data_IF_248406328600
#
_entry.id   IF_248406328600
#
_cell.length_a   1.000
_cell.length_b   1.000
_cell.length_c   1.000
_cell.angle_alpha   90.00
_cell.angle_beta   90.00
_cell.angle_gamma   90.00
#
_symmetry.space_group_name_H-M   'P 1'
#
loop_
_entity.id
_entity.type
_entity.pdbx_description
1 polymer ?
#
# COMPACT_ATOMS: atom_id res chain seq x y z
N UNK A 1 -29.19 -23.74 9.97
CA UNK A 1 -29.49 -22.67 11.04
C UNK A 1 -29.50 -21.14 10.95
N UNK A 2 -30.53 -20.90 10.93
CA UNK A 2 -30.89 -18.74 10.48
C UNK A 2 -31.07 -18.10 11.31
N UNK A 3 -29.96 -17.03 11.64
CA UNK A 3 -30.21 -15.66 11.85
C UNK A 3 -31.31 -15.27 12.81
N UNK A 4 -31.08 -15.29 13.75
CA UNK A 4 -31.90 -14.11 14.89
C UNK A 4 -32.15 -12.59 14.03
N UNK A 5 -32.83 -12.30 13.77
CA UNK A 5 -33.09 -11.10 13.74
C UNK A 5 -34.35 -10.33 15.01
N UNK A 6 -33.99 -9.41 15.43
CA UNK A 6 -34.57 -8.42 16.76
C UNK A 6 -35.42 -7.99 16.29
N UNK A 7 -37.08 -8.02 16.41
CA UNK A 7 -37.51 -6.97 16.07
C UNK A 7 -37.83 -5.91 17.46
N UNK A 8 -37.62 -4.60 17.55
CA UNK A 8 -38.14 -3.76 18.68
C UNK A 8 -38.68 -2.80 17.90
N UNK A 9 -39.97 -3.31 17.44
CA UNK A 9 -41.02 -1.89 17.54
C UNK A 9 -41.69 -2.01 18.61
N UNK A 10 -41.86 -0.68 19.43
CA UNK A 10 -42.35 -1.30 20.65
C UNK A 10 -43.75 -0.44 19.93
N UNK A 11 -44.86 -1.69 20.27
CA UNK A 11 -46.22 -1.89 20.51
C UNK A 11 -46.62 -0.61 21.82
N UNK A 12 -46.87 0.57 21.16
CA UNK A 12 -47.80 1.72 22.27
C UNK A 12 -49.33 0.67 22.26
N UNK A 13 -49.41 0.47 23.02
CA UNK A 13 -50.92 0.22 23.78
C UNK A 13 -51.78 0.98 23.84
N UNK A 14 -52.41 1.22 22.47
CA UNK A 14 -53.50 2.55 22.86
C UNK A 14 -54.57 1.77 23.61
N UNK A 15 -54.41 2.46 24.31
CA UNK A 15 -56.06 2.20 25.74
C UNK A 15 -57.42 2.72 25.51
N UNK A 16 -58.33 2.11 26.16
CA UNK A 16 -59.56 2.32 25.70
C UNK A 16 -60.01 3.44 25.61
N UNK A 17 -59.24 4.69 25.81
CA UNK A 17 -59.68 6.38 25.69
C UNK A 17 -59.47 6.43 24.32
N UNK A 18 -58.31 5.95 23.28
CA UNK A 18 -58.18 6.19 22.44
C UNK A 18 -59.13 6.01 20.71
N UNK A 19 -59.79 4.49 21.49
CA UNK A 19 -60.99 4.42 20.60
C UNK A 19 -61.81 5.06 20.55
N UNK A 20 -62.29 5.25 21.76
CA UNK A 20 -63.61 6.38 21.88
C UNK A 20 -63.59 7.78 21.75
N UNK A 21 -62.62 8.43 21.65
CA UNK A 21 -61.96 9.86 21.15
C UNK A 21 -61.95 9.70 19.42
N UNK A 22 -61.49 8.50 19.32
CA UNK A 22 -61.50 8.16 17.38
C UNK A 22 -62.58 8.06 17.12
N UNK A 23 -64.01 7.46 17.60
CA UNK A 23 -64.87 7.21 17.63
C UNK A 23 -66.31 8.48 17.39
N UNK A 24 -65.74 9.18 18.50
CA UNK A 24 -66.46 10.42 18.18
C UNK A 24 -65.59 11.52 17.77
N UNK A 25 -64.84 11.40 17.02
CA UNK A 25 -64.08 12.01 15.65
C UNK A 25 -64.81 11.73 14.52
N UNK A 26 -64.32 10.44 14.22
CA UNK A 26 -65.60 10.00 12.83
C UNK A 26 -67.33 10.27 12.77
N UNK A 27 -67.78 10.20 13.85
CA UNK A 27 -69.25 10.40 13.74
C UNK A 27 -69.31 12.20 13.46
N UNK A 28 -68.60 12.95 14.41
CA UNK A 28 -68.38 14.42 13.98
C UNK A 28 -68.10 14.64 12.58
N UNK A 29 -67.39 13.65 11.48
CA UNK A 29 -67.01 14.16 10.54
C UNK A 29 -68.20 13.14 9.56
N UNK A 30 -68.87 12.42 10.16
CA UNK A 30 -69.86 11.99 9.23
C UNK A 30 -70.92 12.98 9.10
N UNK A 31 -71.51 13.83 10.43
CA UNK A 31 -72.43 14.71 10.21
C UNK A 31 -72.09 16.01 9.93
N UNK A 32 -70.78 15.66 8.77
CA UNK A 32 -70.78 17.06 7.81
C UNK A 32 -71.48 17.10 6.68
N UNK A 33 -71.90 18.07 6.12
CA UNK A 33 -71.97 17.96 4.81
C UNK A 33 -71.15 17.30 3.92
N UNK A 34 -71.24 16.95 2.43
CA UNK A 34 -70.58 16.06 2.19
C UNK A 34 -69.66 17.06 1.30
N UNK A 35 -69.80 18.62 1.28
CA UNK A 35 -68.71 19.29 0.40
C UNK A 35 -67.67 19.71 1.53
N UNK A 36 -67.70 19.46 3.03
CA UNK A 36 -67.35 20.13 4.37
C UNK A 36 -65.94 18.54 4.58
N UNK A 37 -66.67 17.90 4.37
CA UNK A 37 -66.08 16.33 4.61
C UNK A 37 -64.45 16.07 4.66
N UNK A 38 -63.86 16.73 2.58
CA UNK A 38 -62.90 16.28 2.32
C UNK A 38 -61.90 17.83 3.06
N UNK A 39 -62.49 18.90 3.62
CA UNK A 39 -61.65 19.74 4.15
C UNK A 39 -61.12 19.61 5.70
N UNK A 40 -62.21 18.83 6.40
CA UNK A 40 -62.49 18.30 7.35
C UNK A 40 -61.19 17.50 7.61
N UNK A 41 -60.71 16.37 6.86
CA UNK A 41 -59.58 15.34 6.77
C UNK A 41 -58.43 16.27 6.36
N UNK A 42 -58.46 16.76 5.29
CA UNK A 42 -57.64 17.82 4.79
C UNK A 42 -56.72 18.42 6.11
N UNK A 43 -57.45 19.13 6.40
CA UNK A 43 -56.99 20.03 8.04
C UNK A 43 -56.35 19.29 9.10
N UNK A 44 -56.86 17.97 9.59
CA UNK A 44 -56.44 16.81 10.10
C UNK A 44 -54.71 16.46 10.04
N UNK A 45 -54.77 16.13 8.46
CA UNK A 45 -53.15 15.61 7.81
C UNK A 45 -52.45 17.02 7.68
N UNK A 46 -53.05 18.42 7.70
CA UNK A 46 -51.93 19.52 7.78
C UNK A 46 -51.47 19.57 8.79
N UNK A 47 -52.84 19.90 9.97
CA UNK A 47 -52.29 19.85 11.41
C UNK A 47 -51.32 19.07 11.94
N UNK A 48 -51.29 17.71 11.47
CA UNK A 48 -50.53 16.45 12.01
C UNK A 48 -49.30 16.37 11.67
N UNK A 49 -49.13 17.40 9.91
CA UNK A 49 -47.65 17.18 9.59
C UNK A 49 -47.13 18.43 10.09
N UNK A 50 -47.89 19.60 10.79
CA UNK A 50 -47.50 21.03 11.80
C UNK A 50 -46.53 20.13 12.51
N UNK A 51 -47.42 19.52 13.20
CA UNK A 51 -46.49 19.11 14.62
C UNK A 51 -45.26 18.19 14.58
N UNK A 52 -45.69 17.46 13.61
CA UNK A 52 -44.76 16.57 12.95
C UNK A 52 -43.32 16.88 13.01
N UNK A 53 -43.58 18.35 12.34
CA UNK A 53 -42.80 19.11 11.66
C UNK A 53 -42.13 20.40 12.74
N UNK A 54 -43.00 20.16 13.79
CA UNK A 54 -42.35 21.21 14.97
C UNK A 54 -41.68 20.17 16.57
N UNK A 55 -41.86 18.88 15.78
CA UNK A 55 -41.30 17.73 16.86
C UNK A 55 -42.25 17.67 17.91
N UNK A 56 -43.29 17.48 17.62
CA UNK A 56 -44.58 17.33 18.85
C UNK A 56 -45.95 17.81 19.15
N UNK A 57 -46.48 17.41 19.33
CA UNK A 57 -47.93 18.38 19.53
C UNK A 57 -47.92 19.28 20.74
N UNK A 58 -47.94 20.60 20.66
CA UNK A 58 -47.76 21.53 21.93
C UNK A 58 -48.37 20.94 23.44
N UNK A 59 -48.09 21.35 24.45
CA UNK A 59 -49.11 21.33 25.74
C UNK A 59 -50.09 21.91 25.03
N UNK A 60 -51.34 20.75 24.96
CA UNK A 60 -52.79 21.96 24.99
C UNK A 60 -53.30 21.83 26.08
N UNK A 61 -52.74 23.53 26.64
CA UNK A 61 -53.37 24.01 27.39
C UNK A 61 -55.24 23.72 26.91
N UNK A 62 -55.74 22.95 28.48
CA UNK A 62 -57.04 22.54 28.08
C UNK A 62 -58.20 23.24 27.10
N UNK A 63 -57.99 22.82 26.04
CA UNK A 63 -59.46 23.15 25.53
C UNK A 63 -60.54 22.40 25.78
N UNK A 64 -61.61 22.62 26.94
CA UNK A 64 -62.64 22.68 27.59
C UNK A 64 -64.19 22.32 26.93
N UNK A 65 -63.93 22.81 25.85
CA UNK A 65 -64.61 23.15 24.83
C UNK A 65 -65.46 21.47 24.06
N UNK A 66 -66.52 20.84 25.02
CA UNK A 66 -67.37 20.19 24.47
C UNK A 66 -67.82 20.23 22.84
N UNK A 67 -66.87 19.10 22.06
CA UNK A 67 -66.96 19.12 20.90
C UNK A 67 -68.27 18.42 20.08
N UNK A 68 -69.22 19.21 20.01
CA UNK A 68 -70.83 18.67 20.01
C UNK A 68 -71.39 18.78 18.48
N UNK A 69 -70.52 19.72 17.90
CA UNK A 69 -70.95 19.83 15.93
C UNK A 69 -69.53 19.57 15.30
N UNK A 70 -69.86 19.10 13.87
CA UNK A 70 -68.82 19.09 12.96
C UNK A 70 -68.28 20.77 12.63
N UNK A 71 -68.70 21.65 12.83
CA UNK A 71 -68.69 23.15 12.56
C UNK A 71 -67.59 23.22 13.88
N UNK A 72 -67.45 22.99 15.16
CA UNK A 72 -67.04 22.82 16.20
C UNK A 72 -65.64 22.42 16.11
N UNK A 73 -65.41 21.17 15.47
CA UNK A 73 -64.47 20.40 14.83
C UNK A 73 -63.38 21.20 14.08
N UNK A 74 -64.43 22.00 13.14
CA UNK A 74 -63.55 22.80 12.18
C UNK A 74 -62.96 23.35 12.72
N UNK A 75 -63.20 24.37 13.57
CA UNK A 75 -62.84 25.98 13.69
C UNK A 75 -61.91 25.38 14.90
N UNK A 76 -62.06 24.11 15.25
CA UNK A 76 -60.59 23.27 16.58
C UNK A 76 -59.25 23.39 15.74
N UNK A 77 -59.98 22.02 14.57
CA UNK A 77 -58.78 22.06 13.61
C UNK A 77 -57.75 22.95 12.93
N UNK A 78 -58.71 24.07 12.63
CA UNK A 78 -58.04 25.20 12.07
C UNK A 78 -57.15 26.17 12.91
N UNK A 79 -57.35 26.41 14.36
CA UNK A 79 -57.29 27.06 15.53
C UNK A 79 -55.21 26.51 15.50
N UNK A 80 -55.68 25.26 15.81
CA UNK A 80 -54.20 23.89 16.02
C UNK A 80 -53.70 24.29 14.66
N UNK A 81 -54.27 24.28 13.50
CA UNK A 81 -53.42 24.79 12.35
C UNK A 81 -52.64 26.37 12.32
N UNK A 82 -52.98 27.17 13.09
CA UNK A 82 -52.44 28.15 13.34
C UNK A 82 -51.65 28.11 14.34
N UNK A 83 -52.00 27.41 15.56
CA UNK A 83 -51.18 27.42 16.34
C UNK A 83 -49.70 26.63 15.71
N UNK A 84 -50.02 25.51 15.17
CA UNK A 84 -48.96 25.17 14.28
C UNK A 84 -47.40 25.34 13.53
N UNK A 85 -48.75 26.73 12.71
CA UNK A 85 -47.50 28.07 12.06
C UNK A 85 -47.11 28.65 13.14
N UNK A 86 -48.13 29.24 13.80
CA UNK A 86 -46.87 30.56 14.82
C UNK A 86 -45.72 29.82 15.63
N UNK A 87 -46.13 28.62 16.34
CA UNK A 87 -45.12 27.69 16.72
C UNK A 87 -43.77 27.50 16.82
N UNK A 88 -43.06 28.07 17.25
CA UNK A 88 -41.31 28.59 16.96
C UNK A 88 -40.50 27.02 16.34
N UNK A 89 -40.79 27.60 15.10
CA UNK A 89 -39.80 26.38 14.33
C UNK A 89 -38.48 25.80 14.41
N UNK A 90 -38.41 24.99 15.50
CA UNK A 90 -37.25 24.62 15.81
C UNK A 90 -36.49 24.40 14.97
N UNK A 91 -36.17 24.75 13.55
CA UNK A 91 -35.62 24.35 12.51
C UNK A 91 -34.31 25.25 11.51
N UNK A 92 -33.72 26.31 12.52
CA UNK A 92 -33.04 26.90 12.14
C UNK A 92 -31.97 26.82 12.65
N UNK A 93 -31.43 26.67 14.21
CA UNK A 93 -30.90 25.82 15.19
C UNK A 93 -30.46 24.57 14.84
N UNK A 94 -31.23 24.09 14.70
CA UNK A 94 -31.11 22.33 14.34
C UNK A 94 -30.63 22.29 12.82
N UNK A 95 -30.92 23.01 11.78
CA UNK A 95 -30.63 22.70 10.49
C UNK A 95 -29.24 23.56 10.63
N UNK A 96 -28.74 24.40 10.99
CA UNK A 96 -27.84 25.00 11.14
C UNK A 96 -26.55 24.14 11.90
N UNK A 97 -26.44 23.55 12.57
CA UNK A 97 -26.18 22.65 13.59
C UNK A 97 -25.83 21.14 12.64
N UNK A 98 -27.02 20.79 11.86
CA UNK A 98 -26.65 19.60 11.09
C UNK A 98 -25.77 19.95 9.96
N UNK A 99 -26.23 21.13 9.09
CA UNK A 99 -24.76 21.60 7.94
C UNK A 99 -23.58 22.19 8.58
N UNK A 100 -22.98 22.13 9.50
CA UNK A 100 -22.28 22.58 10.75
C UNK A 100 -21.44 21.02 10.63
N UNK A 101 -22.11 20.33 11.12
CA UNK A 101 -21.98 18.76 10.83
C UNK A 101 -21.12 18.45 9.94
N UNK A 102 -22.16 18.13 8.65
CA UNK A 102 -22.51 18.38 7.30
C UNK A 102 -20.87 18.61 6.82
N UNK A 103 -20.62 20.31 7.19
CA UNK A 103 -19.47 20.55 6.69
C UNK A 103 -18.30 20.39 7.23
N UNK A 104 -18.05 19.91 8.55
CA UNK A 104 -16.90 19.43 9.21
C UNK A 104 -16.41 18.16 8.86
N UNK A 105 -17.54 17.25 8.21
CA UNK A 105 -17.29 15.65 7.73
C UNK A 105 -16.74 16.46 6.03
N UNK A 106 -17.60 16.79 5.43
CA UNK A 106 -17.03 17.22 4.04
C UNK A 106 -15.74 17.60 4.23
N UNK A 107 -14.97 19.15 5.32
CA UNK A 107 -14.10 19.28 5.44
C UNK A 107 -12.66 18.77 5.81
N UNK A 108 -13.38 17.52 6.70
CA UNK A 108 -12.18 16.72 6.68
C UNK A 108 -12.01 15.59 6.07
N UNK A 109 -13.08 15.27 5.06
CA UNK A 109 -13.09 14.54 3.79
C UNK A 109 -11.92 14.73 2.74
N UNK A 110 -12.61 16.34 2.56
CA UNK A 110 -11.67 16.83 1.51
C UNK A 110 -10.00 17.14 1.97
N UNK A 111 -9.65 17.53 3.60
CA UNK A 111 -7.98 17.63 3.82
C UNK A 111 -7.70 16.71 3.17
N UNK A 112 -8.26 14.89 4.01
CA UNK A 112 -7.82 13.68 3.77
C UNK A 112 -7.87 13.29 2.39
N UNK A 113 -8.74 13.77 1.32
CA UNK A 113 -8.26 13.41 0.10
C UNK A 113 -6.77 14.21 -0.72
N UNK A 114 -7.04 15.52 0.07
CA UNK A 114 -5.97 16.14 -0.45
C UNK A 114 -4.62 15.93 0.16
N UNK A 115 -4.32 15.54 1.44
CA UNK A 115 -3.33 14.99 2.25
C UNK A 115 -3.01 13.58 0.86
N UNK A 116 -3.77 12.84 0.97
CA UNK A 116 -3.19 11.49 0.08
C UNK A 116 -3.23 11.45 -1.66
N UNK A 117 -3.63 12.93 -2.18
CA UNK A 117 -3.33 13.09 -3.40
C UNK A 117 -1.92 13.87 -2.97
N UNK A 118 -1.20 14.63 -2.45
CA UNK A 118 -0.30 14.98 -2.06
C UNK A 118 0.64 13.99 -1.73
N UNK A 119 0.48 12.98 -0.64
CA UNK A 119 1.45 11.54 -0.55
C UNK A 119 0.81 10.76 -2.26
N UNK A 120 0.49 10.31 -3.10
CA UNK A 120 0.35 10.35 -4.23
C UNK A 120 1.45 10.45 -5.07
N UNK A 121 0.94 11.80 -5.40
CA UNK A 121 2.27 12.75 -6.31
C UNK A 121 3.16 12.91 -5.70
N UNK A 122 4.10 12.79 -4.44
CA UNK A 122 4.87 13.06 -4.04
C UNK A 122 5.70 11.24 -3.97
N UNK A 123 5.03 10.63 -3.90
CA UNK A 123 5.61 8.74 -4.16
C UNK A 123 5.47 8.50 -5.39
N UNK A 124 4.75 9.24 -6.60
CA UNK A 124 5.54 8.91 -7.66
C UNK A 124 6.25 9.43 -8.01
N UNK A 125 6.77 11.03 -7.73
CA UNK A 125 7.71 11.41 -8.69
C UNK A 125 8.45 10.89 -7.96
N UNK A 126 8.54 10.32 -6.54
CA UNK A 126 10.23 9.58 -6.01
C UNK A 126 10.40 8.29 -7.07
N UNK A 127 9.13 7.62 -7.32
CA UNK A 127 9.38 6.66 -8.62
C UNK A 127 9.41 7.00 -9.43
N UNK A 128 9.45 7.84 -10.50
CA UNK A 128 9.86 8.41 -11.60
C UNK A 128 11.37 8.06 -12.25
N UNK A 129 12.09 8.23 -11.96
CA UNK A 129 13.69 8.30 -12.15
C UNK A 129 14.14 6.55 -12.35
N UNK A 130 15.03 6.29 -12.33
CA UNK A 130 15.89 5.12 -12.90
C UNK A 130 17.00 4.92 -11.61
N UNK A 131 16.41 5.20 -10.08
CA UNK A 131 16.84 5.35 -8.57
C UNK A 131 16.70 3.54 -8.44
N UNK A 132 17.89 3.66 -7.69
CA UNK A 132 18.40 2.20 -6.35
C UNK A 132 16.65 1.72 -5.79
N UNK A 133 16.73 0.60 -5.56
CA UNK A 133 15.15 0.47 -5.15
C UNK A 133 15.08 0.83 -3.33
N UNK A 134 16.70 0.77 -2.95
CA UNK A 134 17.29 1.33 -1.50
C UNK A 134 16.95 3.06 -1.40
N UNK A 135 16.89 3.92 -2.36
CA UNK A 135 17.45 5.17 -2.91
C UNK A 135 15.21 5.58 -2.72
N UNK A 136 14.61 4.89 -3.61
CA UNK A 136 13.18 4.82 -3.84
C UNK A 136 12.63 4.70 -2.29
N UNK A 137 12.88 3.44 -1.68
CA UNK A 137 12.33 3.28 -0.90
C UNK A 137 12.81 4.60 0.38
N UNK A 138 13.63 4.76 0.72
CA UNK A 138 14.18 5.33 1.59
C UNK A 138 13.30 7.26 1.40
N UNK A 139 13.44 7.42 -0.16
CA UNK A 139 12.65 8.54 -0.47
C UNK A 139 11.14 8.61 -0.19
N UNK A 140 10.75 7.40 -0.19
CA UNK A 140 9.16 7.21 0.31
C UNK A 140 9.03 7.21 1.28
N UNK A 141 9.72 6.48 2.34
CA UNK A 141 9.74 6.78 3.96
C UNK A 141 9.88 8.55 4.58
N UNK A 142 10.69 9.23 3.91
CA UNK A 142 10.60 10.43 3.84
C UNK A 142 9.83 11.80 3.68
N UNK A 143 8.64 11.17 2.63
CA UNK A 143 7.90 11.54 2.18
C UNK A 143 6.66 11.08 3.54
N UNK A 144 6.55 10.14 3.69
CA UNK A 144 5.26 8.92 4.73
C UNK A 144 5.85 9.72 5.92
N UNK A 145 7.26 10.02 6.18
CA UNK A 145 7.77 10.79 7.57
C UNK A 145 6.90 11.75 7.88
N UNK A 146 7.32 13.03 6.76
CA UNK A 146 6.99 14.05 6.52
C UNK A 146 5.38 14.81 6.73
N UNK A 147 4.85 13.76 5.52
CA UNK A 147 3.25 13.81 5.70
C UNK A 147 2.50 13.30 6.62
N UNK A 148 3.25 11.88 7.67
CA UNK A 148 2.44 11.99 8.87
C UNK A 148 2.83 12.40 9.81
N UNK A 149 3.77 13.20 9.93
CA UNK A 149 4.37 13.94 11.25
C UNK A 149 5.43 13.07 12.19
N UNK A 150 5.60 12.10 11.40
CA UNK A 150 6.66 11.02 12.59
C UNK A 150 8.05 11.92 12.83
N UNK A 151 8.61 11.43 13.91
CA UNK A 151 9.64 12.00 14.40
C UNK A 151 10.85 11.14 13.68
N UNK A 152 10.81 9.91 13.11
CA UNK A 152 11.88 9.40 12.29
C UNK A 152 11.60 8.11 12.05
N UNK A 153 12.49 7.16 10.95
CA UNK A 153 11.92 6.00 9.75
C UNK A 153 12.89 5.09 9.82
N UNK A 154 12.67 4.26 10.00
CA UNK A 154 13.49 3.07 9.34
C UNK A 154 12.91 2.48 8.09
N UNK A 155 13.88 2.01 6.97
CA UNK A 155 13.49 0.98 6.03
C UNK A 155 14.28 -0.45 5.94
N UNK A 156 13.14 -1.19 5.51
CA UNK A 156 14.11 -2.08 5.05
C UNK A 156 13.99 -3.09 3.94
N UNK A 157 14.73 -3.80 3.97
CA UNK A 157 14.22 -4.83 2.51
C UNK A 157 14.79 -6.41 2.63
N UNK A 158 13.58 -7.21 2.12
CA UNK A 158 13.69 -8.64 2.03
C UNK A 158 15.27 -9.30 1.22
N UNK A 159 16.38 -9.46 1.97
CA UNK A 159 16.91 -10.24 0.79
C UNK A 159 16.57 -11.54 0.53
N UNK A 160 17.51 -12.05 -0.48
CA UNK A 160 16.79 -13.84 -1.50
C UNK A 160 16.88 -14.77 -0.49
N UNK A 161 18.15 -14.69 0.69
CA UNK A 161 18.35 -15.57 1.64
C UNK A 161 17.17 -15.58 2.67
N UNK A 162 16.10 -14.77 2.28
CA UNK A 162 14.88 -14.64 3.23
C UNK A 162 15.49 -13.63 4.37
N UNK A 163 16.46 -12.98 4.70
CA UNK A 163 17.22 -12.51 6.02
C UNK A 163 16.66 -10.92 5.59
N UNK A 164 16.30 -10.21 6.77
CA UNK A 164 16.25 -8.75 6.17
C UNK A 164 17.09 -7.64 6.66
N UNK A 165 17.49 -6.81 6.11
CA UNK A 165 18.41 -5.88 5.50
C UNK A 165 17.76 -4.13 6.11
N UNK A 166 18.68 -3.60 7.35
CA UNK A 166 18.64 -2.46 7.12
C UNK A 166 18.88 -1.12 5.75
N UNK A 167 18.12 -0.59 4.88
CA UNK A 167 18.81 0.16 4.24
C UNK A 167 18.64 1.55 4.22
N UNK A 168 18.13 1.90 5.05
CA UNK A 168 17.94 3.04 5.13
C UNK A 168 17.28 3.83 6.71
N UNK A 169 17.51 4.69 7.36
CA UNK A 169 16.83 5.34 8.50
C UNK A 169 17.15 6.80 9.08
N UNK A 170 15.93 7.39 9.11
CA UNK A 170 16.71 9.18 9.78
C UNK A 170 15.95 9.51 10.48
N UNK A 171 16.21 10.68 11.24
CA UNK A 171 15.19 11.62 12.34
C UNK A 171 14.98 12.53 11.50
N UNK A 172 13.84 13.29 12.17
CA UNK A 172 12.83 14.68 11.90
C UNK A 172 14.29 15.80 11.59
N UNK A 173 15.47 15.66 12.32
CA UNK A 173 16.65 16.01 12.95
C UNK A 173 17.33 16.46 11.87
N UNK A 174 17.97 15.38 11.07
CA UNK A 174 18.96 14.89 10.36
C UNK A 174 20.08 14.33 11.21
N UNK A 175 19.70 14.25 12.47
CA UNK A 175 21.05 13.64 13.98
C UNK A 175 20.88 11.63 13.12
N UNK A 176 22.30 11.06 13.41
CA UNK A 176 22.57 10.32 13.49
C UNK A 176 21.72 8.98 13.76
N UNK A 177 21.20 8.26 12.90
CA UNK A 177 19.95 7.22 13.58
C UNK A 177 20.75 6.36 14.82
N UNK A 178 19.84 6.26 16.00
CA UNK A 178 20.47 5.54 16.91
C UNK A 178 19.92 4.11 16.65
N UNK A 179 19.81 3.61 15.24
CA UNK A 179 19.42 2.25 14.80
C UNK A 179 20.61 1.80 14.57
N UNK A 180 21.06 0.86 15.16
CA UNK A 180 22.00 -0.11 15.15
C UNK A 180 21.69 -1.60 15.93
N UNK A 181 20.61 -2.04 14.94
CA UNK A 181 20.29 -3.56 15.54
C UNK A 181 19.96 -4.51 14.51
N UNK A 182 21.15 -5.25 13.84
CA UNK A 182 21.45 -6.27 12.90
C UNK A 182 19.20 -7.10 13.24
N UNK A 183 19.29 -7.09 14.36
CA UNK A 183 18.50 -7.75 14.65
C UNK A 183 17.13 -7.41 15.58
N UNK A 184 16.33 -6.05 14.65
CA UNK A 184 14.84 -5.72 15.46
C UNK A 184 14.28 -7.11 15.55
N UNK A 185 13.02 -7.04 16.38
CA UNK A 185 11.92 -7.60 16.91
C UNK A 185 11.36 -8.64 16.00
N UNK A 186 11.46 -8.40 14.56
CA UNK A 186 11.23 -8.81 13.35
C UNK A 186 12.03 -10.11 13.27
N UNK A 187 13.23 -10.54 14.17
CA UNK A 187 13.61 -11.74 14.17
C UNK A 187 12.78 -12.91 14.45
N UNK A 188 11.46 -12.42 15.63
CA UNK A 188 10.73 -12.67 16.53
C UNK A 188 9.56 -13.23 15.98
N UNK A 189 9.12 -14.61 15.53
CA UNK A 189 7.68 -15.32 14.59
C UNK A 189 6.18 -14.48 15.17
N UNK A 190 6.40 -14.13 17.00
CA UNK A 190 5.13 -13.69 17.64
C UNK A 190 5.09 -12.13 17.57
N UNK A 191 5.89 -11.25 17.02
CA UNK A 191 5.90 -10.47 16.66
C UNK A 191 4.74 -9.45 15.80
N UNK A 192 3.77 -8.64 16.15
CA UNK A 192 2.72 -8.40 14.94
C UNK A 192 2.91 -7.85 13.73
N UNK A 193 4.09 -7.52 13.54
CA UNK A 193 4.56 -6.86 12.40
C UNK A 193 5.09 -7.93 11.93
N UNK A 194 5.48 -8.95 12.25
CA UNK A 194 6.23 -10.00 11.98
C UNK A 194 4.70 -11.21 11.34
N UNK A 195 4.03 -11.60 12.31
CA UNK A 195 2.72 -11.58 11.81
C UNK A 195 2.23 -11.60 10.88
N UNK A 196 1.95 -10.55 10.85
CA UNK A 196 1.41 -9.92 9.43
C UNK A 196 2.41 -9.95 8.46
N UNK A 197 3.34 -9.70 8.52
CA UNK A 197 4.37 -10.65 7.28
C UNK A 197 3.99 -12.04 6.90
N UNK A 198 4.03 -12.74 8.16
CA UNK A 198 3.77 -14.12 7.46
C UNK A 198 2.39 -14.37 7.47
N UNK A 199 1.48 -14.07 7.76
CA UNK A 199 -0.13 -14.04 7.43
C UNK A 199 -0.47 -14.32 6.32
N UNK A 200 0.59 -13.67 5.12
CA UNK A 200 0.71 -14.06 4.01
C UNK A 200 -0.97 -13.52 2.59
N UNK A 201 -1.87 -13.04 3.93
CA UNK A 201 -2.87 -12.12 3.41
C UNK A 201 -2.66 -11.24 2.61
N UNK A 202 -2.85 -10.80 1.24
CA UNK A 202 -3.26 -9.40 0.92
C UNK A 202 -3.95 -8.81 0.97
N UNK A 203 -4.30 -8.14 2.85
CA UNK A 203 -4.94 -7.36 2.77
C UNK A 203 -4.51 -6.57 4.34
N UNK A 204 -3.21 -7.25 4.62
CA UNK A 204 -2.38 -6.28 6.02
C UNK A 204 -1.18 -5.78 5.04
N UNK A 205 -1.39 -4.21 4.88
CA UNK A 205 -0.60 -3.47 4.68
C UNK A 205 0.20 -2.38 5.40
N UNK A 206 -0.77 -2.62 6.78
CA UNK A 206 0.18 -1.52 7.95
C UNK A 206 -0.42 -2.23 9.40
N UNK A 207 0.86 -1.66 10.53
CA UNK A 207 0.49 -2.03 12.16
C UNK A 207 1.03 -0.93 12.27
N UNK A 208 -0.13 -0.93 13.19
CA UNK A 208 -0.15 0.47 14.64
C UNK A 208 0.38 -0.44 15.75
N UNK A 209 1.64 0.06 16.32
CA UNK A 209 1.81 -0.10 17.68
C UNK A 209 2.25 0.57 18.79
N UNK A 210 1.37 0.88 19.51
CA UNK A 210 1.07 1.93 20.85
C UNK A 210 2.17 1.92 21.84
N UNK A 211 2.65 0.23 22.13
CA UNK A 211 3.14 0.29 23.93
C UNK A 211 4.73 -0.34 23.08
N UNK A 212 5.60 1.17 22.61
CA UNK A 212 7.47 1.05 22.06
C UNK A 212 7.77 0.80 23.74
N UNK A 213 7.39 0.48 24.86
CA UNK A 213 8.09 0.73 26.22
C UNK A 213 8.58 -0.65 26.71
N UNK A 214 9.78 -0.63 26.70
CA UNK A 214 10.66 -2.09 26.91
C UNK A 214 9.95 -2.86 27.77
N UNK A 215 10.43 -3.62 27.45
CA UNK A 215 10.10 -5.29 28.43
C UNK A 215 9.75 -5.03 29.79
N UNK A 216 11.08 -4.86 30.37
CA UNK A 216 11.62 -4.15 31.35
C UNK A 216 10.76 -3.99 32.12
N UNK A 217 9.69 -3.03 31.60
CA UNK A 217 8.78 -1.62 32.26
C UNK A 217 7.46 -2.12 31.62
N UNK A 218 7.13 -3.39 30.95
CA UNK A 218 6.05 -3.66 31.00
C UNK A 218 5.30 -3.40 29.51
N UNK A 219 6.12 -2.87 28.30
CA UNK A 219 5.73 -2.76 27.29
C UNK A 219 5.95 -4.08 26.63
N UNK A 220 5.31 -3.84 24.85
CA UNK A 220 5.84 -4.80 24.09
C UNK A 220 6.96 -4.60 23.17
N UNK A 221 7.93 -3.63 23.47
CA UNK A 221 8.97 -3.58 22.24
C UNK A 221 10.39 -3.92 22.99
N UNK A 222 10.91 -4.98 22.47
CA UNK A 222 12.54 -4.66 22.41
C UNK A 222 13.71 -3.74 21.68
N UNK A 223 13.19 -3.26 20.66
CA UNK A 223 13.63 -2.68 19.79
C UNK A 223 14.17 -1.24 20.32
N UNK A 224 12.91 -0.82 20.90
CA UNK A 224 13.11 0.75 21.06
C UNK A 224 13.77 0.72 22.99
N UNK A 225 14.51 -0.25 23.43
CA UNK A 225 14.94 -0.27 24.74
C UNK A 225 16.52 -0.05 24.65
N UNK A 226 16.74 -0.10 23.52
CA UNK A 226 18.45 0.69 23.73
C UNK A 226 18.08 2.63 23.53
N UNK A 227 16.95 2.78 22.42
CA UNK A 227 16.75 4.25 22.44
C UNK A 227 16.92 5.34 23.48
N UNK A 228 16.17 4.78 24.78
CA UNK A 228 16.21 5.84 25.89
C UNK A 228 15.72 7.18 25.48
N UNK A 229 15.12 7.54 24.31
CA UNK A 229 14.93 8.59 23.42
C UNK A 229 13.27 8.73 23.92
N UNK A 230 12.74 7.56 24.32
CA UNK A 230 11.23 7.48 24.20
C UNK A 230 10.54 7.27 23.63
N UNK A 231 10.48 6.58 22.36
CA UNK A 231 9.40 6.21 21.14
C UNK A 231 8.52 5.96 22.13
N UNK A 232 7.10 5.89 21.65
CA UNK A 232 5.86 5.66 22.23
C UNK A 232 5.32 4.95 21.71
N UNK A 233 4.97 5.27 20.19
CA UNK A 233 4.46 4.70 19.05
C UNK A 233 5.05 4.45 17.67
N UNK A 234 4.24 3.30 16.88
CA UNK A 234 5.22 2.59 15.68
C UNK A 234 4.11 2.65 14.90
N UNK A 235 4.27 2.81 13.53
CA UNK A 235 3.33 2.65 12.41
C UNK A 235 4.70 1.98 11.16
N UNK A 236 4.18 0.21 10.76
CA UNK A 236 4.75 -0.14 10.17
C UNK A 236 4.13 -0.72 8.67
N UNK A 237 4.53 0.19 8.03
CA UNK A 237 4.14 -0.24 6.39
C UNK A 237 4.50 -1.58 6.13
N UNK A 238 3.78 -2.75 5.83
CA UNK A 238 4.08 -3.84 4.79
C UNK A 238 4.05 -4.15 3.17
N UNK A 239 5.33 -3.92 3.00
CA UNK A 239 5.74 -3.37 1.10
C UNK A 239 5.69 -4.57 0.45
N UNK A 240 4.51 -5.37 -0.34
CA UNK A 240 4.22 -6.69 -0.88
C UNK A 240 3.69 -6.58 -2.56
N UNK A 241 4.38 -7.68 -3.06
CA UNK A 241 4.49 -7.72 -4.62
C UNK A 241 3.05 -8.37 -4.65
N UNK A 242 3.01 -8.34 -6.08
CA UNK A 242 1.50 -8.85 -6.46
C UNK A 242 0.90 -10.02 -6.00
N UNK A 243 1.63 -10.52 -6.05
CA UNK A 243 1.32 -12.21 -5.41
C UNK A 243 1.15 -12.23 -4.10
N UNK A 244 1.48 -10.98 -2.97
CA UNK A 244 0.98 -10.77 -1.74
C UNK A 244 2.58 -11.11 -0.42
N UNK A 245 4.05 -11.40 -1.25
CA UNK A 245 4.63 -11.80 -0.67
C UNK A 245 5.45 -10.82 0.01
N UNK A 246 5.84 -10.50 1.21
CA UNK A 246 6.11 -9.41 1.75
C UNK A 246 7.54 -9.19 0.97
N UNK A 247 8.14 -8.04 0.97
CA UNK A 247 9.25 -7.71 -0.09
C UNK A 247 10.59 -6.43 0.68
N UNK A 248 9.26 -5.57 1.51
CA UNK A 248 10.35 -4.44 2.16
C UNK A 248 9.02 -3.83 3.72
N UNK A 249 9.84 -3.54 4.29
CA UNK A 249 9.30 -2.46 5.65
C UNK A 249 9.27 -1.56 5.59
N UNK A 250 8.77 -0.55 6.22
CA UNK A 250 8.71 1.12 6.45
C UNK A 250 8.14 1.49 7.87
N UNK A 251 8.96 1.58 8.61
CA UNK A 251 8.41 1.58 10.27
C UNK A 251 8.90 3.05 10.51
N UNK A 252 7.65 4.23 10.75
CA UNK A 252 7.50 5.34 11.54
C UNK A 252 7.43 5.13 12.59
N UNK A 253 8.01 6.25 13.70
CA UNK A 253 7.97 6.19 14.58
C UNK A 253 8.08 7.44 15.32
N UNK A 254 7.18 7.72 16.82
CA UNK A 254 6.56 8.70 17.13
C UNK A 254 6.79 8.71 18.53
N UNK A 255 7.54 9.64 19.52
CA UNK A 255 7.54 10.08 20.93
C UNK A 255 6.36 10.17 21.44
N UNK A 256 4.91 10.28 20.74
CA UNK A 256 4.00 10.49 21.51
C UNK A 256 2.89 9.30 21.36
N UNK A 257 2.31 9.12 22.52
CA UNK A 257 1.48 7.75 22.92
C UNK A 257 0.60 7.59 21.96
N UNK A 258 0.29 6.79 21.75
CA UNK A 258 -0.68 6.47 20.41
C UNK A 258 -1.08 6.94 19.29
N UNK A 259 -0.07 7.90 18.76
CA UNK A 259 -0.13 9.04 18.06
C UNK A 259 -0.95 8.59 16.64
N UNK A 260 -0.66 7.42 15.85
CA UNK A 260 -1.01 6.98 14.31
C UNK A 260 -2.48 6.95 14.92
N UNK A 261 -3.30 6.60 16.08
CA UNK A 261 -4.35 6.24 16.09
C UNK A 261 -5.41 7.25 14.91
N UNK A 262 -4.72 8.61 15.14
CA UNK A 262 -5.55 9.20 14.68
C UNK A 262 -5.78 9.25 12.87
N UNK A 263 -5.20 8.21 12.01
CA UNK A 263 -5.52 8.15 10.77
C UNK A 263 -6.17 6.88 10.65
N UNK A 264 -6.96 7.23 9.33
CA UNK A 264 -8.05 6.24 9.37
C UNK A 264 -7.15 4.94 8.76
N UNK A 265 -8.01 3.91 9.02
CA UNK A 265 -7.03 2.53 8.58
C UNK A 265 -7.19 2.28 7.19
N UNK A 266 -8.46 2.93 6.57
CA UNK A 266 -8.31 2.70 5.19
C UNK A 266 -7.59 3.52 4.77
N UNK A 267 -7.11 5.02 5.24
CA UNK A 267 -6.21 5.38 4.24
C UNK A 267 -4.51 4.72 4.61
N UNK A 268 -4.20 4.67 5.92
CA UNK A 268 -2.82 3.83 5.77
C UNK A 268 -3.01 2.79 4.97
N UNK A 269 -3.93 1.73 4.84
CA UNK A 269 -3.92 0.83 3.91
C UNK A 269 -3.77 1.52 2.21
N UNK A 270 -4.22 2.90 2.15
CA UNK A 270 -4.15 3.28 0.86
C UNK A 270 -2.43 3.69 0.54
N UNK A 271 -1.80 4.05 1.83
CA UNK A 271 -0.57 4.22 1.26
C UNK A 271 0.31 3.55 1.45
N UNK A 272 0.22 2.37 2.10
CA UNK A 272 0.83 0.97 1.91
C UNK A 272 0.80 0.29 0.86
N UNK A 273 -0.40 0.26 -0.01
CA UNK A 273 -0.73 -0.07 -1.46
C UNK A 273 -0.09 0.64 -2.38
N UNK A 274 0.16 1.77 -2.06
CA UNK A 274 0.50 2.99 -3.43
C UNK A 274 2.04 2.44 -2.90
N UNK A 275 2.97 2.60 -1.63
CA UNK A 275 4.28 2.58 -1.73
C UNK A 275 4.73 0.95 -1.98
N UNK A 276 3.96 0.18 -1.99
CA UNK A 276 4.32 -0.92 -2.25
C UNK A 276 4.43 -1.28 -3.90
N UNK A 277 3.11 -0.75 -4.58
CA UNK A 277 3.36 -0.90 -6.20
C UNK A 277 4.68 0.37 -6.41
N UNK A 278 4.46 1.43 -5.80
CA UNK A 278 5.66 2.16 -6.43
C UNK A 278 7.36 1.63 -5.98
N UNK A 279 7.46 0.92 -5.01
CA UNK A 279 9.08 0.05 -4.97
C UNK A 279 8.86 -1.29 -5.43
N UNK A 280 7.69 -1.79 -5.76
CA UNK A 280 7.77 -3.35 -6.27
C UNK A 280 7.92 -3.11 -7.50
N UNK A 281 7.36 -2.20 -8.35
CA UNK A 281 7.54 -1.99 -9.67
C UNK A 281 8.92 -1.97 -9.99
N UNK A 282 9.48 -0.72 -9.50
CA UNK A 282 10.88 -0.90 -9.10
C UNK A 282 11.71 -2.06 -9.35
N UNK A 283 11.48 -2.88 -8.01
CA UNK A 283 12.01 -4.17 -7.83
C UNK A 283 11.86 -4.71 -8.84
N UNK A 284 10.76 -4.74 -10.05
CA UNK A 284 11.03 -6.13 -11.21
C UNK A 284 11.48 -5.45 -12.49
N UNK A 285 11.55 -4.30 -12.13
CA UNK A 285 12.64 -3.40 -13.54
C UNK A 285 13.63 -4.09 -13.51
N UNK A 286 14.40 -3.68 -12.24
CA UNK A 286 15.34 -4.00 -12.07
C UNK A 286 16.27 -5.15 -12.01
N UNK A 287 14.74 -6.35 -11.40
CA UNK A 287 15.14 -7.85 -11.59
C UNK A 287 15.23 -8.07 -12.69
N UNK A 288 14.14 -7.87 -13.85
CA UNK A 288 14.27 -8.05 -15.21
C UNK A 288 15.78 -7.39 -16.18
N UNK A 289 16.20 -6.05 -16.03
CA UNK A 289 17.46 -5.86 -16.42
C UNK A 289 18.32 -5.92 -16.05
N UNK A 290 18.50 -6.79 -14.58
CA UNK A 290 19.62 -7.82 -14.40
C UNK A 290 19.66 -9.24 -15.15
N UNK A 291 18.12 -9.60 -14.98
CA UNK A 291 18.40 -11.43 -15.83
C UNK A 291 18.66 -11.08 -17.08
N UNK A 292 18.15 -9.63 -17.96
CA UNK A 292 18.63 -9.54 -19.97
C UNK A 292 20.53 -9.07 -19.59
N UNK A 293 20.95 -9.03 -18.87
CA UNK A 293 22.65 -8.45 -18.58
C UNK A 293 23.20 -9.79 -18.22
N UNK A 294 22.41 -10.60 -17.51
CA UNK A 294 23.16 -12.06 -16.85
C UNK A 294 23.37 -12.78 -17.94
N UNK A 295 22.19 -12.86 -18.77
CA UNK A 295 21.88 -13.90 -19.99
C UNK A 295 22.73 -13.51 -20.94
N UNK A 296 22.53 -12.01 -21.35
CA UNK A 296 23.91 -11.65 -22.32
C UNK A 296 25.48 -11.81 -21.80
N UNK A 297 25.63 -11.72 -20.98
CA UNK A 297 27.19 -12.13 -20.29
C UNK A 297 27.06 -13.80 -20.65
N UNK A 298 26.08 -14.98 -19.94
CA UNK A 298 26.34 -16.15 -20.08
C UNK A 298 26.22 -16.45 -21.59
N UNK A 299 26.43 -16.01 -22.45
CA UNK A 299 25.97 -16.06 -24.04
C UNK A 299 27.29 -16.03 -24.46
N UNK A 300 27.71 -14.62 -24.23
CA UNK A 300 28.97 -14.01 -25.07
C UNK A 300 29.89 -15.01 -23.80
N UNK A 301 30.18 -15.53 -22.29
CA UNK A 301 30.82 -16.14 -21.60
C UNK A 301 31.30 -17.18 -21.99
N UNK A 302 29.90 -17.88 -22.46
CA UNK A 302 30.26 -19.45 -22.96
C UNK A 302 30.39 -19.85 -24.39
N UNK A 303 30.36 -18.68 -25.18
CA UNK A 303 30.78 -18.63 -26.66
C UNK A 303 32.76 -18.42 -26.90
N UNK A 304 32.98 -17.35 -26.18
CA UNK A 304 34.07 -17.07 -25.57
C UNK A 304 34.97 -18.20 -25.07
N UNK A 305 34.31 -18.62 -23.84
CA UNK A 305 34.96 -19.67 -23.16
C UNK A 305 35.27 -20.81 -24.32
N UNK A 306 33.93 -21.28 -24.87
CA UNK A 306 34.59 -22.45 -25.77
C UNK A 306 35.12 -22.88 -26.83
N UNK A 307 35.94 -21.25 -27.34
CA UNK A 307 36.53 -20.51 -28.04
C UNK A 307 37.97 -20.81 -27.79
N UNK A 308 38.41 -20.25 -26.50
CA UNK A 308 39.24 -20.28 -25.61
C UNK A 308 39.51 -22.16 -25.40
N UNK A 309 39.24 -22.25 -25.17
CA UNK A 309 39.27 -24.21 -24.91
C UNK A 309 39.81 -24.96 -25.74
N UNK A 310 38.80 -25.05 -26.77
CA UNK A 310 39.29 -25.12 -28.03
C UNK A 310 40.65 -25.31 -28.74
N UNK A 311 40.96 -23.89 -29.00
CA UNK A 311 42.12 -23.98 -29.38
C UNK A 311 43.47 -24.10 -27.87
N UNK A 312 43.00 -24.29 -26.70
CA UNK A 312 43.93 -24.61 -25.73
C UNK A 312 44.29 -25.92 -25.92
N UNK A 313 43.11 -26.78 -26.04
CA UNK A 313 42.88 -28.37 -26.29
C UNK A 313 43.83 -28.58 -27.50
N UNK A 314 43.53 -28.07 -28.85
CA UNK A 314 44.23 -28.38 -29.68
C UNK A 314 45.98 -28.12 -29.43
N UNK A 315 46.13 -27.32 -29.04
CA UNK A 315 47.63 -27.02 -28.87
C UNK A 315 48.08 -28.33 -27.75
N UNK A 316 47.78 -28.33 -26.54
CA UNK A 316 48.19 -28.99 -25.67
C UNK A 316 48.21 -30.68 -26.36
N UNK A 317 47.16 -31.35 -27.20
CA UNK A 317 47.19 -32.49 -27.76
C UNK A 317 48.56 -32.03 -28.82
N UNK A 318 48.77 -31.45 -29.71
CA UNK A 318 49.62 -31.09 -30.76
C UNK A 318 51.12 -31.62 -29.70
N UNK A 319 50.96 -30.77 -28.86
CA UNK A 319 52.65 -30.39 -28.19
C UNK A 319 52.84 -32.34 -26.67
N UNK A 320 51.66 -32.66 -26.76
CA UNK A 320 51.31 -33.93 -26.22
C UNK A 320 52.27 -35.20 -26.99
N UNK A 321 51.20 -34.85 -28.50
CA UNK A 321 52.06 -35.51 -29.47
C UNK A 321 53.30 -35.93 -29.70
N UNK A 322 53.51 -33.94 -30.09
CA UNK A 322 55.45 -34.11 -30.16
C UNK A 322 56.19 -34.67 -28.63
N UNK A 323 55.75 -34.29 -27.95
CA UNK A 323 56.41 -35.30 -26.56
C UNK A 323 56.40 -36.28 -26.89
N UNK A 324 55.31 -37.45 -27.53
CA UNK A 324 55.20 -38.97 -27.46
C UNK A 324 56.19 -39.21 -28.63
N UNK A 325 56.66 -38.56 -30.04
CA UNK A 325 57.07 -38.72 -30.40
C UNK A 325 58.70 -38.56 -30.31
N UNK A 326 58.51 -37.59 -29.97
CA UNK A 326 60.31 -37.08 -29.65
C UNK A 326 60.69 -37.42 -28.42
N UNK A 327 60.00 -37.72 -27.82
CA UNK A 327 60.65 -38.82 -26.32
C UNK A 327 61.74 -37.95 -25.69
N UNK A 328 60.46 -36.18 -24.96
CA UNK A 328 61.38 -36.38 -23.65
C UNK A 328 61.28 -36.89 -22.23
N UNK A 329 60.88 -38.44 -22.36
CA UNK A 329 61.15 -39.16 -21.78
C UNK A 329 62.14 -39.90 -21.89
N UNK A 330 63.82 -39.21 -21.84
CA UNK A 330 65.02 -40.11 -21.63
C UNK A 330 65.87 -40.35 -22.84
N UNK A 331 65.46 -39.50 -24.25
CA UNK A 331 67.34 -39.33 -24.86
C UNK A 331 67.33 -38.01 -25.11
N UNK A 332 69.09 -38.43 -24.99
CA UNK A 332 69.81 -36.84 -25.62
C UNK A 332 69.78 -36.68 -26.73
N UNK A 333 69.76 -35.08 -27.26
CA UNK A 333 69.96 -33.88 -27.84
C UNK A 333 70.11 -34.62 -28.91
N UNK A 334 69.12 -34.09 -30.06
CA UNK A 334 68.74 -34.05 -31.50
C UNK A 334 67.70 -32.53 -31.16
N UNK A 335 68.56 -31.57 -31.93
CA UNK A 335 67.75 -29.94 -32.39
C UNK A 335 66.20 -30.17 -33.29
N UNK A 336 65.52 -30.08 -33.18
CA UNK A 336 64.04 -30.20 -33.73
C UNK A 336 64.31 -29.16 -34.74
N UNK A 337 64.25 -29.31 -35.66
CA UNK A 337 63.41 -28.26 -36.77
C UNK A 337 62.81 -27.59 -36.36
N UNK A 338 62.75 -25.99 -36.51
CA UNK A 338 61.60 -24.80 -36.16
C UNK A 338 60.55 -25.38 -37.09
N UNK A 339 59.72 -25.99 -38.24
CA UNK A 339 59.63 -26.53 -39.17
C UNK A 339 58.57 -27.62 -38.87
N UNK A 340 59.26 -28.73 -37.73
CA UNK A 340 58.79 -29.67 -37.38
C UNK A 340 57.97 -29.65 -36.06
N UNK A 341 57.83 -28.43 -35.23
CA UNK A 341 57.60 -27.72 -33.73
C UNK A 341 55.99 -27.03 -34.45
N UNK A 342 56.00 -26.66 -35.54
CA UNK A 342 54.53 -26.29 -35.97
C UNK A 342 54.15 -24.90 -35.47
N UNK A 343 55.13 -24.50 -35.00
CA UNK A 343 55.20 -23.14 -33.98
C UNK A 343 54.43 -22.13 -34.84
N UNK A 344 54.45 -21.83 -35.91
CA UNK A 344 53.55 -20.76 -36.55
C UNK A 344 51.64 -21.02 -36.20
N UNK A 345 51.68 -22.20 -36.25
CA UNK A 345 50.30 -22.73 -36.33
C UNK A 345 49.82 -22.74 -35.02
N UNK A 346 50.51 -23.72 -33.97
CA UNK A 346 50.37 -22.90 -32.72
C UNK A 346 50.24 -21.50 -31.86
N UNK A 347 51.09 -20.32 -32.49
CA UNK A 347 50.85 -18.97 -32.46
C UNK A 347 49.70 -18.81 -33.37
N UNK A 348 49.01 -19.17 -34.36
CA UNK A 348 47.53 -18.94 -34.36
C UNK A 348 46.51 -19.25 -33.86
N UNK A 349 46.64 -20.87 -33.01
CA UNK A 349 45.81 -20.97 -32.16
C UNK A 349 45.82 -19.83 -30.94
N UNK A 350 46.74 -19.89 -30.43
CA UNK A 350 46.78 -18.79 -29.48
C UNK A 350 46.38 -17.50 -29.96
N UNK A 351 46.91 -16.50 -30.77
CA UNK A 351 46.01 -15.79 -31.51
C UNK A 351 44.14 -15.67 -31.46
N UNK A 352 43.90 -17.09 -31.93
CA UNK A 352 42.59 -17.41 -31.51
C UNK A 352 41.87 -17.48 -30.38
N UNK A 353 42.73 -17.75 -29.32
CA UNK A 353 42.43 -17.93 -28.21
C UNK A 353 42.51 -16.38 -27.45
N UNK A 354 43.29 -15.31 -27.76
CA UNK A 354 43.20 -14.19 -27.43
C UNK A 354 42.55 -13.35 -27.99
N UNK A 355 41.89 -13.44 -29.04
CA UNK A 355 40.97 -12.74 -30.26
C UNK A 355 39.50 -12.79 -28.82
N UNK A 356 39.60 -14.66 -28.60
CA UNK A 356 38.51 -14.69 -27.35
C UNK A 356 38.70 -13.80 -26.38
N UNK A 357 39.43 -13.66 -25.49
CA UNK A 357 39.87 -12.69 -24.53
C UNK A 357 39.22 -11.50 -24.53
N UNK A 358 40.22 -11.02 -25.80
CA UNK A 358 39.00 -9.26 -26.06
C UNK A 358 37.92 -9.08 -26.57
N UNK A 359 37.24 -10.19 -26.98
CA UNK A 359 35.96 -10.27 -26.92
C UNK A 359 34.89 -10.14 -26.14
N UNK A 360 35.84 -10.97 -24.76
CA UNK A 360 34.91 -10.87 -23.32
C UNK A 360 35.20 -9.49 -22.98
N UNK A 361 36.20 -8.79 -23.14
CA UNK A 361 36.86 -7.33 -22.64
C UNK A 361 36.04 -6.68 -23.34
N UNK A 362 35.26 -6.70 -24.72
CA UNK A 362 34.80 -5.80 -24.96
C UNK A 362 33.14 -6.18 -24.68
N UNK A 363 33.05 -7.32 -24.29
CA UNK A 363 31.41 -7.67 -23.79
C UNK A 363 31.54 -6.97 -22.40
N UNK A 364 32.46 -6.62 -21.35
CA UNK A 364 32.04 -6.19 -19.82
C UNK A 364 32.00 -4.77 -20.29
N UNK A 365 33.01 -3.92 -21.27
CA UNK A 365 33.03 -2.52 -21.80
C UNK A 365 31.56 -2.32 -21.95
N UNK A 366 30.88 -2.66 -22.82
CA UNK A 366 29.76 -3.22 -23.50
C UNK A 366 28.28 -2.96 -22.40
N UNK A 367 28.54 -3.84 -21.20
CA UNK A 367 27.85 -4.43 -20.49
C UNK A 367 27.39 -2.86 -19.52
N UNK A 368 28.70 -2.08 -19.47
CA UNK A 368 28.65 -0.86 -18.74
C UNK A 368 27.78 0.55 -19.64
N UNK A 369 27.97 0.78 -21.34
CA UNK A 369 27.57 0.95 -22.13
C UNK A 369 25.96 1.09 -21.98
N UNK A 370 25.47 -0.32 -21.75
CA UNK A 370 24.00 -0.70 -22.16
C UNK A 370 23.14 -0.25 -20.75
N UNK A 371 23.74 0.66 -20.37
CA UNK A 371 22.67 1.14 -19.01
C UNK A 371 22.03 1.97 -19.40
N UNK A 372 22.74 3.05 -20.53
CA UNK A 372 22.55 3.84 -21.32
C UNK A 372 21.58 4.18 -22.64
N UNK A 373 21.94 2.96 -23.21
CA UNK A 373 21.83 2.64 -24.49
C UNK A 373 21.35 1.13 -24.57
N UNK A 374 20.40 0.29 -23.93
CA UNK A 374 20.04 -1.27 -23.82
C UNK A 374 19.83 -1.63 -25.77
N UNK A 375 20.61 -2.38 -26.34
CA UNK A 375 20.51 -3.25 -27.18
C UNK A 375 19.97 -4.52 -26.90
N UNK A 376 18.52 -5.55 -27.33
CA UNK A 376 18.67 -6.19 -26.76
C UNK A 376 17.96 -7.52 -28.13
N UNK A 377 18.55 -8.39 -27.85
CA UNK A 377 18.52 -9.79 -28.80
C UNK A 377 17.47 -10.92 -28.30
N UNK A 378 16.89 -10.95 -29.28
CA UNK A 378 16.09 -12.88 -29.05
C UNK A 378 17.00 -13.92 -28.47
N UNK A 379 16.40 -14.43 -27.78
CA UNK A 379 17.68 -15.92 -27.20
C UNK A 379 16.80 -17.19 -27.40
N UNK A 380 17.81 -18.49 -27.44
CA UNK A 380 16.90 -19.56 -28.60
C UNK A 380 15.69 -20.36 -27.37
N UNK A 381 15.29 -19.62 -26.43
CA UNK A 381 13.89 -19.96 -25.73
C UNK A 381 12.63 -18.78 -25.59
N UNK A 382 13.04 -17.51 -26.54
CA UNK A 382 11.40 -16.95 -26.73
C UNK A 382 12.23 -15.74 -25.35
N UNK A 383 13.12 -16.17 -24.39
CA UNK A 383 13.66 -14.63 -23.78
C UNK A 383 14.20 -13.77 -23.84
N UNK A 384 14.11 -12.61 -23.86
CA UNK A 384 14.78 -11.32 -24.69
C UNK A 384 16.34 -10.82 -23.51
N UNK A 385 17.32 -11.06 -24.24
CA UNK A 385 18.59 -10.32 -23.26
C UNK A 385 19.55 -9.50 -24.01
N UNK A 386 20.41 -9.02 -23.36
CA UNK A 386 21.25 -7.76 -23.71
C UNK A 386 21.79 -8.19 -25.28
N UNK A 387 21.86 -7.87 -25.98
CA UNK A 387 23.20 -8.15 -27.03
C UNK A 387 24.26 -7.17 -27.24
N UNK A 388 25.42 -7.71 -26.29
CA UNK A 388 26.81 -7.09 -26.33
C UNK A 388 27.48 -7.54 -27.18
N UNK A 389 27.03 -7.85 -28.22
CA UNK A 389 28.32 -8.36 -29.72
C UNK A 389 27.26 -7.82 -30.89
N UNK A 390 26.88 -6.61 -30.66
CA UNK A 390 25.76 -6.43 -31.75
C UNK A 390 26.68 -6.05 -33.48
N UNK A 391 26.72 -6.81 -34.05
CA UNK A 391 27.04 -6.54 -35.81
C UNK A 391 28.19 -8.03 -35.68
N UNK A 392 27.72 -8.88 -34.80
CA UNK A 392 28.43 -10.63 -35.27
C UNK A 392 27.40 -11.49 -35.53
N UNK A 393 26.29 -10.93 -36.19
CA UNK A 393 25.07 -11.97 -36.34
C UNK A 393 24.29 -11.61 -37.58
N UNK A 394 24.77 -10.43 -38.84
CA UNK A 394 24.81 -10.38 -40.03
C UNK A 394 26.07 -11.12 -41.12
#
# INVERSE_FOLDING_TARGET
>A
MPTTRHPLRSQQESGPVTEQVRGSFLDLVQQAPEEVKPALLGLLVSVKRGFDAAGGPPPLEQCEAELSTWADLLCLLVALRRAADEAPRGTEATRLARLERRFALLKRSHEKSLLMIEIMFELIDAGQEFQAVRDVVEQSAEVLRHELGADMYVCRLRREDGSWENVAADTADGRSTPIFVHDMEETHPHHPVMRAVHDGSRKVFFVVSNDLRGSEIGGESLDCTPFKVGYRSRLSFILRDAQGKAFGLLLLYDRRDRYFDRFESAFLTDCGRIVSLTVGRRLDVCRDALAKAAGGMAHVGNNVLAIIKNYVEIVMDELEDLRRIYGMEGREGGLMPYEALGVDKKMEYLRQAQLGVDRLRLAIIRLGESVEHPVIMPYIRGEEVLDLEPGLHD
#
